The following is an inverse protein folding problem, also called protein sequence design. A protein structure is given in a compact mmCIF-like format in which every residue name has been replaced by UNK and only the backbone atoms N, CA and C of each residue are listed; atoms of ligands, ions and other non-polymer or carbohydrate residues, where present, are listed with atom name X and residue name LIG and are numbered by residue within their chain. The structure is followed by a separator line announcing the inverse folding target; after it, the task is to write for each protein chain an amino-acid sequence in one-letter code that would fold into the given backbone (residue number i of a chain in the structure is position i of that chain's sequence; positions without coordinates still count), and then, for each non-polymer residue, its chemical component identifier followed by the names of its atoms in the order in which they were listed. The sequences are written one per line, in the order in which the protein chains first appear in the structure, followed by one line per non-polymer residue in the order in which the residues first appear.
data_IF_908853894193
#
_entry.id   IF_908853894193
#
_cell.length_a   1.000
_cell.length_b   1.000
_cell.length_c   1.000
_cell.angle_alpha   90.00
_cell.angle_beta   90.00
_cell.angle_gamma   90.00
#
_symmetry.space_group_name_H-M   'P 1'
#
loop_
_entity.id
_entity.type
_entity.pdbx_description
1 polymer ?
#
# COMPACT_ATOMS: atom_id res chain seq x y z
N UNK A 1 3.62 10.18 -12.22
CA UNK A 1 4.26 9.57 -11.01
C UNK A 1 5.09 11.11 -10.18
N UNK A 2 4.90 11.22 -9.31
CA UNK A 2 5.15 12.61 -8.57
C UNK A 2 7.19 12.56 -8.89
N UNK A 3 7.27 13.86 -9.06
CA UNK A 3 9.04 13.53 -9.18
C UNK A 3 9.85 13.10 -7.93
N UNK A 4 9.71 13.57 -6.96
CA UNK A 4 10.24 12.93 -5.76
C UNK A 4 10.62 11.12 -5.99
N UNK A 5 9.28 10.50 -6.03
CA UNK A 5 9.49 9.23 -6.15
C UNK A 5 10.06 8.96 -7.65
N UNK A 6 9.92 9.15 -8.87
CA UNK A 6 10.78 9.39 -10.23
C UNK A 6 11.74 9.11 -9.69
N UNK A 7 12.66 10.25 -9.28
CA UNK A 7 14.15 10.48 -8.30
C UNK A 7 14.80 9.18 -7.43
N UNK A 8 13.58 9.10 -6.80
CA UNK A 8 14.04 7.85 -5.88
C UNK A 8 14.27 6.44 -6.19
N UNK A 9 13.52 6.06 -7.59
CA UNK A 9 13.20 5.04 -8.06
C UNK A 9 14.16 5.05 -9.30
N UNK A 10 15.31 5.81 -9.94
CA UNK A 10 15.69 5.51 -11.40
C UNK A 10 17.13 6.54 -10.45
N UNK A 11 17.30 6.68 -9.42
CA UNK A 11 18.94 7.25 -8.87
C UNK A 11 19.27 6.56 -7.94
N UNK A 12 20.21 7.12 -6.89
CA UNK A 12 20.79 6.71 -5.75
C UNK A 12 20.66 7.34 -4.72
N UNK A 13 19.38 8.73 -4.90
CA UNK A 13 18.74 9.35 -4.22
C UNK A 13 17.57 8.83 -3.30
N UNK A 14 17.22 8.98 -1.81
CA UNK A 14 15.81 8.63 -1.75
C UNK A 14 15.22 9.96 -1.77
N UNK A 15 13.80 9.67 -1.10
CA UNK A 15 12.71 10.77 -1.28
C UNK A 15 13.15 12.09 -0.97
N UNK A 16 13.26 11.54 0.35
CA UNK A 16 14.16 13.37 0.60
C UNK A 16 15.47 14.09 0.78
N UNK A 17 15.98 12.87 -0.38
CA UNK A 17 17.15 13.67 -0.67
C UNK A 17 16.68 14.32 -1.75
N UNK A 18 15.56 13.75 -2.82
CA UNK A 18 15.31 13.98 -3.90
C UNK A 18 14.01 15.31 -3.71
N UNK A 19 13.97 15.33 -2.73
CA UNK A 19 12.72 16.45 -2.39
C UNK A 19 13.74 17.70 -2.28
N UNK A 20 15.07 17.98 -1.11
CA UNK A 20 16.11 18.10 -1.04
C UNK A 20 16.17 18.99 -2.50
N UNK A 21 16.91 18.26 -3.39
CA UNK A 21 17.62 18.41 -4.94
C UNK A 21 16.81 19.01 -5.93
N UNK A 22 15.13 19.42 -5.26
CA UNK A 22 14.06 19.67 -5.98
C UNK A 22 13.98 21.34 -4.97
N UNK A 23 13.88 21.59 -4.45
CA UNK A 23 14.01 22.89 -3.35
C UNK A 23 15.24 23.61 -3.85
N UNK A 24 16.41 22.65 -3.61
CA UNK A 24 17.87 23.66 -4.66
C UNK A 24 17.76 23.51 -5.69
N UNK A 25 16.82 23.17 -6.52
CA UNK A 25 16.96 23.50 -7.99
C UNK A 25 17.44 23.21 -8.68
N UNK A 26 18.00 21.76 -8.66
CA UNK A 26 19.11 20.98 -9.26
C UNK A 26 18.49 20.13 -9.83
N UNK A 27 17.04 20.06 -10.09
CA UNK A 27 16.74 18.86 -11.23
C UNK A 27 16.14 19.88 -12.15
N UNK A 28 15.70 19.16 -13.24
CA UNK A 28 15.31 19.99 -14.50
C UNK A 28 14.39 18.38 -15.15
N UNK A 29 13.30 18.87 -16.16
CA UNK A 29 12.57 18.34 -16.59
C UNK A 29 12.46 19.29 -17.85
N UNK A 30 12.94 18.41 -19.23
CA UNK A 30 13.21 19.22 -20.41
C UNK A 30 13.84 20.51 -20.69
N UNK A 31 14.85 20.18 -19.88
CA UNK A 31 15.95 21.11 -19.47
C UNK A 31 15.46 22.39 -18.55
N UNK A 32 14.06 22.61 -18.12
CA UNK A 32 13.28 23.69 -17.46
C UNK A 32 13.67 23.52 -16.13
N UNK A 33 13.97 23.96 -15.03
CA UNK A 33 13.66 23.70 -13.67
C UNK A 33 12.81 23.77 -12.93
N UNK A 34 12.66 22.99 -11.92
CA UNK A 34 11.66 22.23 -11.09
C UNK A 34 11.91 22.52 -9.67
N UNK A 35 10.99 23.38 -9.19
CA UNK A 35 10.54 23.62 -7.58
C UNK A 35 9.34 23.18 -7.38
N UNK A 36 8.35 22.52 -8.23
CA UNK A 36 6.94 21.78 -7.72
C UNK A 36 7.71 20.53 -7.42
N UNK A 37 6.91 20.26 -6.00
CA UNK A 37 7.20 18.96 -5.33
C UNK A 37 6.33 18.24 -5.72
N UNK A 38 5.17 19.01 -6.47
CA UNK A 38 3.52 18.20 -6.71
C UNK A 38 3.99 17.50 -8.48
N UNK A 39 5.41 18.25 -9.38
CA UNK A 39 5.20 17.80 -10.45
C UNK A 39 5.04 16.32 -10.55
N UNK A 40 4.08 16.22 -11.55
CA UNK A 40 3.49 14.51 -11.89
C UNK A 40 4.71 14.33 -13.59
N UNK A 41 5.99 13.42 -13.38
CA UNK A 41 6.72 12.72 -14.23
C UNK A 41 5.30 12.11 -15.30
N UNK A 42 5.50 12.94 -16.55
CA UNK A 42 4.89 11.84 -17.51
C UNK A 42 5.67 11.43 -18.32
N UNK A 43 5.10 10.32 -19.35
CA UNK A 43 5.72 9.72 -20.33
C UNK A 43 6.65 10.59 -21.54
N UNK A 44 7.90 10.04 -21.54
CA UNK A 44 8.36 10.84 -22.38
C UNK A 44 9.04 12.48 -21.80
N UNK A 45 9.24 12.52 -20.50
CA UNK A 45 9.47 13.85 -19.91
C UNK A 45 11.02 12.77 -19.68
N UNK A 46 12.18 13.64 -20.09
CA UNK A 46 13.88 14.07 -19.14
C UNK A 46 14.11 14.31 -18.54
N UNK A 47 13.39 13.57 -16.91
CA UNK A 47 14.61 14.41 -16.16
C UNK A 47 16.19 14.26 -15.68
N UNK A 48 16.34 14.95 -15.38
CA UNK A 48 17.73 15.18 -14.75
C UNK A 48 18.18 15.86 -13.54
N UNK A 49 19.40 15.80 -12.98
CA UNK A 49 19.74 16.09 -11.88
C UNK A 49 21.21 16.82 -12.34
N UNK A 50 21.61 17.78 -11.94
CA UNK A 50 22.65 18.34 -11.84
C UNK A 50 23.49 18.56 -13.49
N UNK A 51 22.20 18.57 -13.85
CA UNK A 51 22.48 18.39 -15.79
C UNK A 51 22.72 16.54 -16.12
N UNK A 52 22.60 15.68 -15.21
CA UNK A 52 22.89 14.47 -15.57
C UNK A 52 21.79 13.67 -15.52
N UNK A 53 21.26 13.23 -16.82
CA UNK A 53 19.82 12.75 -17.09
C UNK A 53 19.71 11.34 -16.21
N UNK A 54 18.32 11.47 -15.72
CA UNK A 54 18.31 10.20 -14.80
C UNK A 54 17.32 8.50 -15.89
N UNK A 55 17.87 8.04 -16.24
CA UNK A 55 17.60 6.92 -16.64
C UNK A 55 16.85 6.17 -16.06
N UNK A 56 15.78 5.87 -16.42
CA UNK A 56 14.21 4.61 -15.76
C UNK A 56 15.21 3.23 -15.72
N UNK A 57 15.21 3.22 -14.52
CA UNK A 57 16.09 1.68 -14.48
C UNK A 57 15.33 0.80 -15.08
N UNK A 58 15.73 -0.37 -16.13
CA UNK A 58 15.08 -1.31 -16.38
C UNK A 58 14.96 -2.64 -15.88
N UNK A 59 16.43 -2.81 -15.09
CA UNK A 59 16.76 -4.26 -14.47
C UNK A 59 16.72 -3.99 -12.85
N UNK A 60 16.02 -5.43 -12.46
CA UNK A 60 15.82 -5.22 -11.12
C UNK A 60 16.76 -6.22 -10.50
N UNK A 61 17.06 -5.93 -9.41
CA UNK A 61 17.92 -6.85 -8.69
C UNK A 61 17.39 -7.40 -7.37
N UNK A 62 17.31 -8.44 -6.91
CA UNK A 62 17.01 -8.79 -5.55
C UNK A 62 17.98 -9.85 -4.62
N UNK A 63 17.94 -9.84 -3.37
CA UNK A 63 18.66 -10.99 -2.76
C UNK A 63 17.37 -11.14 -1.11
N UNK A 64 17.74 -12.30 -1.45
CA UNK A 64 17.61 -12.97 0.31
C UNK A 64 18.32 -12.57 0.82
N UNK A 65 18.51 -12.25 2.01
CA UNK A 65 19.16 -12.47 3.13
C UNK A 65 18.57 -13.28 4.12
N UNK A 66 19.00 -14.09 5.11
CA UNK A 66 19.03 -14.59 6.30
C UNK A 66 19.17 -14.06 7.69
N UNK A 67 18.71 -12.82 7.66
CA UNK A 67 18.57 -11.87 9.04
C UNK A 67 18.95 -12.91 10.32
N UNK A 68 19.76 -12.33 10.68
CA UNK A 68 19.94 -13.10 12.33
C UNK A 68 18.72 -12.43 13.29
N UNK A 69 19.08 -12.74 14.61
CA UNK A 69 18.45 -12.27 15.41
C UNK A 69 19.44 -10.92 15.93
N UNK A 70 18.90 -10.01 16.99
CA UNK A 70 19.77 -9.23 17.38
C UNK A 70 20.11 -8.20 16.28
N UNK A 71 19.30 -7.76 15.14
CA UNK A 71 19.86 -7.29 13.97
C UNK A 71 18.51 -6.27 13.85
N UNK A 72 18.79 -4.91 13.72
CA UNK A 72 17.66 -3.91 13.26
C UNK A 72 17.11 -3.51 11.42
N UNK A 73 16.19 -3.98 11.03
CA UNK A 73 15.77 -4.00 9.56
C UNK A 73 15.79 -2.15 9.65
N UNK A 74 16.62 -1.29 9.42
CA UNK A 74 16.85 -0.32 8.99
C UNK A 74 18.20 0.46 8.65
N UNK A 75 18.22 1.85 8.25
CA UNK A 75 19.60 1.78 7.46
C UNK A 75 20.03 2.56 8.35
N UNK A 76 19.67 3.29 9.51
CA UNK A 76 19.79 3.79 10.42
C UNK A 76 19.41 3.87 11.58
N UNK A 77 20.38 4.10 13.00
CA UNK A 77 19.60 3.47 14.31
C UNK A 77 20.19 4.56 15.09
N UNK A 78 19.61 5.91 15.98
CA UNK A 78 20.26 6.59 16.65
C UNK A 78 20.79 6.22 17.83
N UNK A 79 20.57 4.78 18.49
CA UNK A 79 21.41 4.49 19.74
C UNK A 79 22.47 3.44 19.31
N UNK A 80 22.94 3.11 17.94
CA UNK A 80 24.00 2.64 17.88
C UNK A 80 24.00 0.72 17.65
N UNK A 81 22.58 0.50 17.64
CA UNK A 81 22.36 -1.12 17.75
C UNK A 81 22.65 -1.44 16.07
N UNK A 82 23.19 -2.96 16.11
CA UNK A 82 23.54 -3.33 14.70
C UNK A 82 22.02 -3.13 13.94
N UNK A 83 22.60 -3.12 12.73
CA UNK A 83 21.20 -2.87 11.27
C UNK A 83 21.92 -3.99 10.42
N UNK A 84 20.67 -4.44 9.68
CA UNK A 84 21.10 -5.36 8.61
C UNK A 84 22.07 -5.34 7.98
N UNK A 85 22.30 -3.52 7.50
CA UNK A 85 23.57 -2.93 6.69
C UNK A 85 24.73 -3.18 7.01
N UNK A 86 24.87 -3.59 8.31
CA UNK A 86 26.27 -3.74 8.84
C UNK A 86 26.65 -5.59 8.69
N UNK A 87 25.54 -5.98 8.54
CA UNK A 87 26.23 -7.45 8.19
C UNK A 87 26.24 -7.59 7.02
N UNK A 88 25.25 -7.27 5.81
CA UNK A 88 25.03 -7.00 4.40
C UNK A 88 26.52 -6.30 3.76
N UNK A 89 27.19 -6.71 2.52
CA UNK A 89 28.02 -6.51 2.07
C UNK A 89 27.78 -5.55 1.25
N UNK A 90 28.76 -4.04 1.30
CA UNK A 90 28.87 -2.73 0.80
C UNK A 90 27.81 -1.92 -0.63
N UNK A 91 28.05 -3.37 -1.49
CA UNK A 91 26.97 -3.14 -2.72
C UNK A 91 25.92 -3.38 -2.30
N UNK A 92 24.87 -3.28 -1.35
CA UNK A 92 23.88 -3.88 -1.31
C UNK A 92 23.16 -2.68 -0.01
N UNK A 93 23.80 -1.66 0.39
CA UNK A 93 23.52 -0.89 1.19
C UNK A 93 22.67 0.33 0.75
N UNK A 94 22.49 0.56 -0.48
CA UNK A 94 21.15 1.07 -1.42
C UNK A 94 19.93 0.43 -1.17
N UNK A 95 20.46 -0.71 -1.25
CA UNK A 95 18.52 -1.82 -1.16
C UNK A 95 17.75 -1.45 -0.13
N UNK A 96 16.32 -2.17 -0.35
CA UNK A 96 15.33 -1.59 0.12
C UNK A 96 14.88 -2.95 0.94
N UNK A 97 14.71 -3.23 2.04
CA UNK A 97 13.97 -4.31 2.56
C UNK A 97 12.70 -4.44 2.06
N UNK A 98 12.22 -5.75 1.78
CA UNK A 98 10.23 -5.68 1.31
C UNK A 98 9.99 -6.35 2.81
N UNK A 99 9.20 -5.19 3.52
CA UNK A 99 8.82 -5.23 4.98
C UNK A 99 10.12 -5.55 6.33
N UNK A 100 9.71 -5.92 7.23
CA UNK A 100 10.62 -5.92 8.48
C UNK A 100 10.46 -7.06 8.79
N UNK A 101 11.22 -7.72 9.71
CA UNK A 101 11.78 -8.68 10.75
C UNK A 101 12.09 -7.53 12.42
N UNK A 102 10.88 -8.12 12.94
CA UNK A 102 11.93 -7.80 14.66
C UNK A 102 12.80 -8.04 15.11
N UNK A 103 13.33 -7.46 15.93
CA UNK A 103 14.79 -7.44 16.22
C UNK A 103 14.92 -9.09 17.09
N UNK A 104 14.18 -9.37 17.67
CA UNK A 104 13.80 -10.49 17.92
C UNK A 104 13.49 -11.71 17.06
N UNK A 105 13.30 -11.35 15.95
CA UNK A 105 12.95 -12.39 14.84
C UNK A 105 13.87 -12.49 14.18
N UNK A 106 13.85 -13.69 13.24
CA UNK A 106 15.12 -14.13 12.47
C UNK A 106 14.78 -14.65 11.29
N UNK A 107 15.49 -14.72 10.12
CA UNK A 107 15.21 -15.69 8.83
C UNK A 107 15.20 -14.35 7.99
N UNK A 108 14.25 -15.54 6.64
CA UNK A 108 14.02 -14.28 5.11
C UNK A 108 13.57 -13.26 5.22
N UNK A 109 14.48 -12.44 4.49
CA UNK A 109 14.26 -11.02 4.78
C UNK A 109 14.60 -10.80 3.10
N UNK A 110 13.44 -10.12 2.19
CA UNK A 110 13.67 -9.77 0.91
C UNK A 110 14.38 -8.54 0.93
N UNK A 111 15.11 -8.40 -0.29
CA UNK A 111 15.67 -6.69 -0.28
C UNK A 111 15.77 -6.36 -1.72
N UNK A 112 15.81 -5.25 -1.92
CA UNK A 112 15.32 -4.79 -3.78
C UNK A 112 15.79 -3.68 -4.00
N UNK A 113 16.72 -3.30 -5.27
CA UNK A 113 16.95 -1.93 -5.51
C UNK A 113 16.33 -1.04 -6.13
N UNK A 114 15.06 -1.94 -6.47
CA UNK A 114 13.88 -1.09 -6.93
C UNK A 114 12.46 -0.47 -5.78
N UNK A 115 12.73 0.50 -5.75
CA UNK A 115 11.35 0.88 -4.93
C UNK A 115 10.06 0.45 -5.17
N UNK A 116 9.86 0.20 -6.23
CA UNK A 116 8.44 -0.07 -7.10
C UNK A 116 8.11 -1.23 -6.84
N UNK A 117 9.47 -2.41 -6.60
CA UNK A 117 9.03 -3.85 -6.54
C UNK A 117 8.63 -3.86 -4.92
N UNK A 118 9.28 -3.23 -4.20
CA UNK A 118 9.27 -3.07 -2.98
C UNK A 118 7.95 -2.39 -2.36
N UNK A 119 7.47 -1.85 -2.77
CA UNK A 119 6.04 -1.45 -2.69
C UNK A 119 5.29 -2.41 -2.42
N UNK A 120 4.87 -2.64 -3.73
CA UNK A 120 3.86 -3.77 -4.62
C UNK A 120 4.38 -4.99 -3.41
N UNK A 121 5.25 -5.35 -3.06
CA UNK A 121 5.34 -6.94 -2.73
C UNK A 121 5.46 -6.62 -0.78
N UNK A 122 5.35 -5.06 -0.09
CA UNK A 122 5.14 -5.11 0.99
C UNK A 122 3.38 -5.14 0.93
N UNK A 123 2.54 -4.48 -0.42
CA UNK A 123 1.17 -4.52 0.06
C UNK A 123 0.66 -6.00 -0.30
N UNK A 124 1.41 -6.65 -0.91
CA UNK A 124 0.90 -7.79 -1.27
C UNK A 124 0.13 -8.67 0.08
N UNK A 125 -0.92 -9.77 -0.70
CA UNK A 125 -1.46 -10.72 -0.21
C UNK A 125 -0.64 -11.83 0.47
N UNK A 126 1.06 -11.87 -0.29
CA UNK A 126 1.96 -12.86 -0.65
C UNK A 126 1.86 -13.80 0.53
N UNK A 127 1.91 -15.20 0.66
CA UNK A 127 2.07 -15.90 1.97
C UNK A 127 2.94 -15.74 2.46
N UNK A 128 3.31 -15.90 3.58
CA UNK A 128 4.49 -15.88 4.76
C UNK A 128 4.37 -17.15 5.85
N UNK A 129 5.59 -17.80 5.37
CA UNK A 129 5.47 -19.17 6.20
C UNK A 129 6.83 -18.87 7.29
N UNK A 130 6.18 -19.04 8.43
CA UNK A 130 7.05 -18.99 9.73
C UNK A 130 7.38 -20.42 10.34
N UNK A 131 8.43 -20.99 11.29
CA UNK A 131 8.99 -21.66 12.08
C UNK A 131 8.57 -21.14 13.53
N UNK A 132 7.88 -21.18 14.46
CA UNK A 132 7.64 -20.50 15.57
C UNK A 132 7.97 -21.35 16.75
N UNK A 133 8.37 -20.99 17.92
CA UNK A 133 8.30 -21.61 19.34
C UNK A 133 7.53 -20.41 20.63
N UNK A 134 6.68 -21.06 21.01
CA UNK A 134 5.75 -20.81 21.67
C UNK A 134 6.40 -21.59 23.40
N UNK A 135 5.64 -21.07 24.07
CA UNK A 135 6.34 -21.07 25.77
C UNK A 135 5.18 -22.15 26.16
N UNK A 136 4.11 -22.64 25.57
CA UNK A 136 3.21 -22.92 26.31
C UNK A 136 3.05 -24.28 25.30
N UNK A 137 2.14 -25.08 25.91
CA UNK A 137 1.20 -26.77 25.03
C UNK A 137 0.04 -25.47 24.56
N UNK A 138 0.24 -26.31 23.11
CA UNK A 138 -1.20 -25.96 22.29
C UNK A 138 -2.55 -25.73 22.54
N UNK A 139 -3.39 -24.98 22.78
CA UNK A 139 -4.46 -25.26 23.75
C UNK A 139 -5.55 -24.79 22.39
N UNK A 140 -7.06 -25.92 22.56
CA UNK A 140 -8.12 -25.99 21.81
C UNK A 140 -8.72 -24.48 21.59
N UNK A 141 -8.68 -23.56 21.96
CA UNK A 141 -8.62 -22.24 21.67
C UNK A 141 -7.90 -21.77 21.04
N UNK A 142 -6.52 -21.84 20.70
CA UNK A 142 -5.35 -21.10 19.81
C UNK A 142 -5.80 -22.09 18.53
N UNK A 143 -5.96 -23.12 18.56
CA UNK A 143 -6.59 -23.65 17.85
C UNK A 143 -7.54 -23.44 16.45
N UNK A 144 -9.17 -22.77 17.48
CA UNK A 144 -9.87 -22.94 17.35
C UNK A 144 -9.78 -21.18 16.56
N UNK A 145 -8.88 -19.99 17.19
CA UNK A 145 -8.51 -19.06 16.51
C UNK A 145 -7.77 -18.78 15.13
N UNK A 146 -6.90 -20.17 15.26
CA UNK A 146 -5.84 -20.02 14.19
C UNK A 146 -6.86 -20.71 13.09
N UNK A 147 -8.03 -21.35 12.97
CA UNK A 147 -8.82 -21.86 11.99
C UNK A 147 -9.88 -20.56 11.76
N UNK A 148 -10.50 -19.49 12.25
CA UNK A 148 -11.29 -18.99 12.24
C UNK A 148 -10.81 -17.55 12.28
N UNK A 149 -10.03 -16.98 13.10
CA UNK A 149 -9.22 -15.94 13.36
C UNK A 149 -9.99 -15.47 14.30
N UNK A 150 -9.61 -13.87 14.36
CA UNK A 150 -9.47 -13.55 15.75
C UNK A 150 -9.75 -11.94 15.73
N UNK A 151 -10.75 -11.34 16.76
CA UNK A 151 -10.66 -10.06 16.80
C UNK A 151 -10.26 -9.91 18.15
N UNK A 152 -9.22 -8.96 18.71
CA UNK A 152 -8.72 -8.38 20.19
C UNK A 152 -9.49 -6.62 20.13
N UNK A 153 -10.38 -6.28 20.82
CA UNK A 153 -10.15 -5.46 21.36
C UNK A 153 -8.98 -4.90 22.06
N UNK A 154 -8.17 -5.74 22.83
CA UNK A 154 -6.98 -5.37 23.45
C UNK A 154 -5.48 -6.07 23.23
N UNK A 155 -4.81 -5.61 21.80
CA UNK A 155 -3.63 -6.34 21.28
C UNK A 155 -2.46 -5.78 21.69
N UNK A 156 -2.58 -5.34 22.74
CA UNK A 156 -1.51 -4.82 23.41
C UNK A 156 -0.04 -6.59 24.00
N UNK A 157 -0.69 -7.18 24.61
CA UNK A 157 0.05 -8.37 24.88
C UNK A 157 0.85 -8.90 23.75
N UNK A 158 1.84 -9.02 23.96
CA UNK A 158 3.34 -9.18 22.68
C UNK A 158 3.50 -7.94 21.73
N UNK A 159 2.99 -6.94 22.51
CA UNK A 159 3.19 -5.81 21.39
C UNK A 159 4.57 -5.48 22.04
N UNK A 160 4.83 -4.07 21.66
CA UNK A 160 6.03 -3.50 22.08
C UNK A 160 5.47 -2.26 23.19
N UNK A 161 6.19 -2.08 24.56
CA UNK A 161 5.81 -1.29 25.17
C UNK A 161 5.09 0.09 24.74
N UNK A 162 5.69 0.67 23.63
CA UNK A 162 5.76 2.20 22.86
C UNK A 162 4.59 2.08 21.92
N UNK A 163 4.07 0.63 21.91
CA UNK A 163 2.80 0.45 20.50
C UNK A 163 1.48 0.81 20.90
N UNK A 164 1.30 1.72 19.80
CA UNK A 164 -0.13 2.73 19.96
C UNK A 164 -1.03 1.91 19.20
N UNK A 165 -0.92 0.10 18.91
CA UNK A 165 -2.19 -1.00 18.63
C UNK A 165 -2.81 -1.42 19.41
N UNK A 166 -3.83 -0.73 19.49
CA UNK A 166 -4.88 -1.20 20.81
C UNK A 166 -5.79 -2.34 20.58
N UNK A 167 -5.98 -2.48 19.70
CA UNK A 167 -7.02 -3.43 18.57
C UNK A 167 -6.27 -4.21 17.36
N UNK A 168 -6.58 -4.98 17.09
CA UNK A 168 -5.92 -6.12 16.08
C UNK A 168 -7.14 -7.38 15.59
N UNK A 169 -7.36 -7.20 14.38
CA UNK A 169 -7.79 -8.52 13.69
C UNK A 169 -6.82 -9.36 13.21
N UNK A 170 -7.33 -10.69 13.39
CA UNK A 170 -6.24 -11.61 12.09
C UNK A 170 -7.49 -12.20 11.83
N UNK A 171 -6.80 -12.56 10.68
CA UNK A 171 -7.21 -13.42 9.43
C UNK A 171 -6.93 -14.85 10.28
N UNK A 172 -7.78 -15.66 9.41
CA UNK A 172 -7.72 -17.23 9.72
C UNK A 172 -5.97 -17.50 9.20
N UNK A 173 -5.17 -18.15 9.62
CA UNK A 173 -4.35 -18.67 9.27
C UNK A 173 -4.14 -19.97 8.15
N UNK A 174 -3.47 -19.64 6.86
CA UNK A 174 -3.88 -20.23 5.67
C UNK A 174 -3.46 -21.81 5.82
N UNK A 175 -2.48 -21.67 6.73
CA UNK A 175 -1.95 -23.31 6.93
C UNK A 175 -1.33 -22.74 8.22
N UNK A 176 -1.22 -24.60 9.34
CA UNK A 176 -0.40 -24.23 10.44
C UNK A 176 -0.10 -26.25 10.97
N UNK A 177 1.27 -25.83 10.99
CA UNK A 177 1.44 -27.51 11.53
C UNK A 177 2.03 -27.55 13.12
N UNK A 178 2.09 -28.78 13.52
CA UNK A 178 1.92 -28.93 14.87
C UNK A 178 3.62 -29.58 14.39
N UNK A 179 4.45 -29.26 14.94
CA UNK A 179 6.35 -29.92 14.59
C UNK A 179 6.66 -30.75 15.91
N UNK A 180 6.23 -30.08 16.85
CA UNK A 180 6.74 -30.76 17.57
C UNK A 180 5.82 -30.18 19.37
N UNK A 181 5.85 -31.15 20.39
CA UNK A 181 5.16 -30.51 21.62
C UNK A 181 6.20 -30.94 22.91
N UNK A 182 5.59 -30.30 23.90
CA UNK A 182 6.16 -30.88 25.36
C UNK A 182 5.75 -29.99 26.20
N UNK A 183 5.69 -30.17 27.26
CA UNK A 183 5.08 -29.64 28.60
C UNK A 183 5.32 -28.15 28.61
N UNK A 184 6.44 -27.78 28.25
CA UNK A 184 6.98 -26.59 28.37
C UNK A 184 6.70 -25.63 26.94
N UNK A 185 6.53 -26.05 25.94
CA UNK A 185 6.73 -25.60 24.47
C UNK A 185 6.18 -26.26 23.71
N UNK A 186 5.35 -25.76 22.79
CA UNK A 186 5.15 -26.40 21.05
C UNK A 186 5.73 -25.67 19.87
N UNK A 187 6.26 -26.23 19.20
CA UNK A 187 7.09 -25.58 17.71
C UNK A 187 5.60 -25.92 16.91
N UNK A 188 5.21 -24.71 15.95
CA UNK A 188 4.76 -24.54 15.22
C UNK A 188 5.25 -24.24 13.54
N UNK A 189 4.74 -25.12 12.36
CA UNK A 189 4.89 -23.87 11.22
C UNK A 189 3.74 -23.31 10.46
N UNK A 190 3.69 -21.77 10.63
CA UNK A 190 2.50 -21.19 10.40
C UNK A 190 2.96 -20.80 9.06
N UNK A 191 1.12 -20.33 8.25
CA UNK A 191 1.62 -19.60 7.22
C UNK A 191 0.04 -18.55 7.39
N UNK A 192 0.96 -17.32 7.10
CA UNK A 192 -0.46 -16.26 6.85
C UNK A 192 -0.03 -15.14 5.77
N UNK A 193 -1.02 -14.79 5.21
CA UNK A 193 -1.33 -13.91 4.14
C UNK A 193 -0.84 -12.61 4.28
N UNK A 194 -0.83 -12.13 5.73
CA UNK A 194 -0.86 -10.81 6.38
C UNK A 194 0.38 -11.01 6.61
N UNK A 195 0.74 -9.44 7.35
CA UNK A 195 2.00 -9.34 8.02
C UNK A 195 1.80 -7.77 8.62
N UNK A 196 1.13 -8.13 9.86
CA UNK A 196 0.69 -6.93 10.76
C UNK A 196 1.93 -6.52 12.16
N UNK A 197 1.99 -5.53 12.41
CA UNK A 197 2.73 -5.36 13.61
C UNK A 197 2.78 -6.54 14.91
N UNK A 198 4.27 -7.12 14.95
CA UNK A 198 4.20 -8.26 15.82
C UNK A 198 3.12 -8.90 15.73
N UNK A 199 2.40 -9.46 14.77
CA UNK A 199 1.50 -9.95 14.50
C UNK A 199 1.37 -11.60 15.22
N UNK A 200 1.97 -12.91 14.76
CA UNK A 200 2.05 -13.64 15.65
C UNK A 200 2.39 -13.50 17.25
N UNK A 201 3.07 -12.77 17.63
CA UNK A 201 3.58 -12.27 18.90
C UNK A 201 2.38 -11.69 19.80
N UNK A 202 1.14 -10.85 19.38
CA UNK A 202 0.27 -10.52 19.73
C UNK A 202 -1.14 -11.56 19.73
N UNK A 203 -0.89 -12.61 19.01
CA UNK A 203 -1.83 -13.72 18.36
C UNK A 203 -1.97 -14.19 20.12
N UNK A 204 -0.39 -14.97 20.09
CA UNK A 204 0.20 -15.81 21.05
C UNK A 204 -0.14 -15.57 22.31
N UNK A 205 0.12 -13.79 22.05
CA UNK A 205 0.04 -13.24 23.40
C UNK A 205 -1.42 -12.66 24.07
N UNK A 206 -1.86 -12.60 23.75
CA UNK A 206 -3.63 -12.70 24.32
C UNK A 206 -3.82 -14.56 24.78
N UNK A 207 -3.63 -15.56 24.75
CA UNK A 207 -3.49 -16.36 25.09
C UNK A 207 -2.40 -16.22 26.45
N UNK A 208 -1.64 -15.47 26.98
CA UNK A 208 0.09 -15.88 27.42
C UNK A 208 0.42 -16.70 27.11
N UNK A 209 0.84 -16.80 25.86
CA UNK A 209 2.22 -17.69 25.71
C UNK A 209 2.85 -16.89 25.02
N UNK A 210 3.93 -16.73 25.22
CA UNK A 210 5.30 -16.03 24.60
C UNK A 210 6.01 -16.65 23.07
N UNK A 211 6.08 -16.00 22.19
CA UNK A 211 7.17 -16.92 21.01
C UNK A 211 8.01 -16.62 21.31
N UNK A 212 8.64 -17.63 21.77
CA UNK A 212 10.11 -17.69 22.32
C UNK A 212 11.61 -17.85 20.94
N UNK A 213 10.74 -18.41 19.52
CA UNK A 213 11.49 -17.90 18.40
C UNK A 213 10.45 -17.85 17.19
N UNK A 214 10.94 -16.85 16.51
CA UNK A 214 10.05 -17.01 15.26
C UNK A 214 11.05 -16.66 14.31
N UNK A 215 10.75 -17.66 12.89
CA UNK A 215 11.97 -17.75 12.22
C UNK A 215 10.73 -17.79 11.08
N UNK A 216 11.28 -16.49 10.12
CA UNK A 216 10.60 -16.69 8.57
C UNK A 216 11.51 -17.53 7.48
N UNK A 217 10.99 -18.58 7.25
CA UNK A 217 11.23 -19.12 5.54
C UNK A 217 10.99 -19.59 4.47
N UNK A 218 9.49 -18.71 4.20
CA UNK A 218 9.35 -18.68 3.23
C UNK A 218 8.57 -17.29 3.27
N UNK A 219 8.47 -16.90 1.67
CA UNK A 219 7.82 -15.55 1.40
C UNK A 219 7.36 -15.69 -0.14
N UNK A 220 6.05 -15.50 -0.28
CA UNK A 220 5.36 -15.48 -1.65
C UNK A 220 5.99 -16.63 -2.48
N UNK A 221 5.93 -18.14 -1.83
CA UNK A 221 7.54 -18.95 -2.60
C UNK A 221 8.75 -18.71 -3.02
N UNK A 222 9.43 -18.29 -2.12
CA UNK A 222 10.54 -17.63 -2.14
C UNK A 222 11.12 -18.58 -0.61
N UNK A 223 11.77 -19.40 -0.89
CA UNK A 223 12.56 -20.08 0.26
C UNK A 223 13.53 -19.41 0.79
N UNK A 224 13.81 -19.46 2.27
CA UNK A 224 15.55 -19.78 2.54
C UNK A 224 16.45 -20.44 2.11
N UNK A 225 15.33 -21.95 2.37
CA UNK A 225 16.62 -23.00 2.15
C UNK A 225 17.23 -23.49 2.87
N UNK A 226 18.75 -23.57 2.64
CA UNK A 226 19.59 -23.51 3.71
C UNK A 226 20.93 -22.48 3.85
N UNK A 227 20.10 -21.43 3.06
CA UNK A 227 20.90 -20.22 3.29
C UNK A 227 21.67 -20.13 4.95
N UNK A 228 22.70 -19.86 4.95
CA UNK A 228 23.27 -19.64 6.38
C UNK A 228 23.04 -18.52 7.25
N UNK A 229 22.80 -18.17 8.67
CA UNK A 229 22.41 -17.29 9.29
C UNK A 229 23.47 -15.83 9.10
N UNK A 230 22.98 -14.79 8.65
CA UNK A 230 23.30 -13.65 8.30
C UNK A 230 23.81 -13.64 6.70
N UNK A 231 23.88 -14.77 5.85
CA UNK A 231 24.64 -14.87 4.49
C UNK A 231 23.35 -14.33 3.27
N UNK A 232 23.54 -14.07 2.62
CA UNK A 232 22.78 -13.53 1.52
C UNK A 232 23.16 -13.95 0.09
N UNK A 233 22.18 -14.66 -0.68
CA UNK A 233 21.98 -14.88 -2.34
C UNK A 233 21.23 -13.79 -3.01
N UNK A 234 21.75 -13.99 -4.18
CA UNK A 234 20.70 -13.10 -5.35
C UNK A 234 19.62 -13.98 -5.71
N UNK A 235 18.32 -13.82 -5.86
CA UNK A 235 17.04 -14.53 -6.66
C UNK A 235 18.11 -15.76 -7.39
N UNK A 236 17.07 -16.76 -7.65
CA UNK A 236 17.49 -17.76 -8.92
C UNK A 236 16.73 -17.17 -10.14
N UNK A 237 16.82 -17.95 -11.02
CA UNK A 237 16.47 -17.55 -12.51
C UNK A 237 14.60 -17.42 -11.98
N UNK A 238 14.36 -18.49 -11.96
CA UNK A 238 12.93 -19.32 -11.50
C UNK A 238 12.36 -18.37 -10.54
N UNK A 239 13.09 -17.80 -9.82
CA UNK A 239 12.40 -16.83 -8.02
C UNK A 239 12.17 -15.26 -9.12
N UNK A 240 12.95 -14.85 -10.38
CA UNK A 240 12.67 -13.70 -11.01
C UNK A 240 11.79 -14.01 -12.08
N UNK A 241 11.65 -14.90 -12.36
CA UNK A 241 10.30 -15.43 -13.68
C UNK A 241 8.98 -15.21 -12.61
N UNK A 242 9.03 -15.86 -11.82
CA UNK A 242 7.47 -15.89 -10.53
C UNK A 242 7.32 -14.38 -10.24
N UNK A 243 8.34 -13.29 -9.79
CA UNK A 243 8.40 -11.94 -9.49
C UNK A 243 7.63 -11.46 -10.49
N UNK A 244 8.28 -11.33 -11.80
CA UNK A 244 8.25 -11.05 -12.98
C UNK A 244 7.00 -10.95 -13.15
N UNK A 245 5.95 -12.71 -13.30
CA UNK A 245 4.64 -12.62 -13.82
C UNK A 245 3.75 -11.93 -12.68
N UNK A 246 4.12 -12.28 -10.87
CA UNK A 246 3.30 -11.35 -10.27
C UNK A 246 3.27 -10.17 -10.46
N UNK A 247 4.52 -9.46 -11.04
CA UNK A 247 4.05 -8.12 -10.98
C UNK A 247 3.61 -7.62 -12.00
N UNK A 248 3.71 -7.96 -13.35
CA UNK A 248 2.63 -8.17 -14.74
C UNK A 248 1.10 -8.41 -13.85
N UNK A 249 1.10 -9.26 -13.16
CA UNK A 249 -0.84 -9.69 -13.03
C UNK A 249 -1.22 -8.49 -12.11
N UNK A 250 -0.25 -7.75 -11.04
CA UNK A 250 -0.58 -6.54 -10.43
C UNK A 250 -0.73 -5.43 -11.07
N UNK A 251 0.48 -5.28 -12.16
CA UNK A 251 0.13 -4.27 -13.63
C UNK A 251 -1.51 -3.69 -13.97
N UNK A 252 -1.87 -5.11 -14.15
CA UNK A 252 -3.13 -5.55 -15.59
C UNK A 252 -4.11 -5.33 -14.52
N UNK A 253 -4.14 -5.88 -12.84
CA UNK A 253 -5.33 -5.68 -11.92
C UNK A 253 -5.26 -3.99 -11.84
N UNK A 254 -4.36 -3.56 -11.40
CA UNK A 254 -4.41 -1.91 -11.34
C UNK A 254 -4.47 -1.60 -12.22
N UNK A 255 -4.43 -1.27 -13.87
CA UNK A 255 -4.87 -0.77 -14.71
C UNK A 255 -6.60 -0.73 -14.87
N UNK A 256 -6.78 -2.31 -14.41
CA UNK A 256 -8.29 -2.58 -15.03
C UNK A 256 -9.36 -1.86 -14.28
N UNK A 257 -9.01 -1.46 -12.56
CA UNK A 257 -9.28 -0.96 -11.67
C UNK A 257 -9.54 0.39 -12.21
N UNK A 258 -8.06 1.17 -12.31
CA UNK A 258 -8.17 2.04 -13.03
C UNK A 258 -9.60 2.50 -13.88
N UNK A 259 -9.58 1.59 -14.76
CA UNK A 259 -10.26 2.29 -15.69
C UNK A 259 -12.09 1.99 -15.73
N UNK A 260 -12.26 0.90 -14.68
CA UNK A 260 -13.24 0.67 -14.16
C UNK A 260 -14.23 1.93 -13.59
N UNK A 261 -13.27 2.28 -12.44
CA UNK A 261 -13.11 4.04 -11.69
C UNK A 261 -13.12 5.04 -12.26
N UNK A 262 -12.55 5.64 -13.37
CA UNK A 262 -12.83 5.98 -15.21
C UNK A 262 -14.26 6.30 -15.01
N UNK A 263 -14.19 4.80 -16.07
CA UNK A 263 -15.89 4.21 -16.62
C UNK A 263 -16.90 5.20 -15.65
N UNK A 264 -17.09 4.45 -14.00
CA UNK A 264 -17.84 4.80 -13.09
C UNK A 264 -17.83 6.79 -12.94
N UNK A 265 -17.07 7.37 -12.86
CA UNK A 265 -17.03 8.68 -12.89
C UNK A 265 -17.44 9.15 -13.88
N UNK A 266 -17.25 8.80 -14.73
CA UNK A 266 -17.74 9.25 -16.55
C UNK A 266 -19.36 9.03 -16.22
N UNK A 267 -20.00 7.83 -15.91
CA UNK A 267 -21.49 7.44 -16.05
C UNK A 267 -21.93 8.09 -14.91
N UNK A 268 -21.50 8.65 -13.94
CA UNK A 268 -22.19 9.83 -12.81
C UNK A 268 -22.08 10.82 -13.22
N UNK A 269 -21.08 11.76 -13.80
CA UNK A 269 -21.63 13.07 -14.63
C UNK A 269 -21.97 12.99 -15.69
N UNK A 270 -22.07 12.00 -16.51
CA UNK A 270 -23.18 12.06 -17.55
C UNK A 270 -24.49 11.66 -17.01
N UNK A 271 -25.27 11.10 -15.54
CA UNK A 271 -26.71 11.16 -14.87
C UNK A 271 -26.69 12.43 -14.44
N UNK A 272 -25.41 12.85 -13.73
CA UNK A 272 -25.69 14.38 -13.63
C UNK A 272 -26.21 15.57 -14.55
N UNK A 273 -25.44 15.46 -15.22
CA UNK A 273 -25.79 16.28 -16.79
C UNK A 273 -27.20 16.35 -17.19
N UNK A 274 -27.63 14.49 -17.58
CA UNK A 274 -29.14 14.52 -17.78
C UNK A 274 -30.11 15.12 -16.63
N UNK A 275 -29.73 15.07 -15.39
CA UNK A 275 -30.61 15.66 -14.40
C UNK A 275 -31.09 17.34 -14.60
N UNK A 276 -29.52 17.78 -14.45
CA UNK A 276 -29.82 18.98 -14.69
C UNK A 276 -30.53 19.59 -15.75
N UNK A 277 -30.08 19.11 -16.99
CA UNK A 277 -31.40 19.24 -18.35
C UNK A 277 -32.55 18.89 -18.23
N UNK A 278 -33.07 18.15 -16.94
CA UNK A 278 -34.12 17.97 -16.57
C UNK A 278 -34.94 18.97 -16.11
N UNK A 279 -34.41 19.01 -15.29
CA UNK A 279 -34.57 20.60 -14.20
C UNK A 279 -34.71 21.77 -14.99
N UNK A 280 -33.30 22.01 -16.00
CA UNK A 280 -33.75 23.64 -16.40
C UNK A 280 -35.38 23.40 -17.22
N UNK A 281 -35.11 22.00 -18.30
CA UNK A 281 -36.61 22.39 -18.97
C UNK A 281 -37.79 22.07 -18.23
N UNK A 282 -37.67 21.63 -17.40
CA UNK A 282 -38.90 21.63 -16.29
C UNK A 282 -39.08 23.05 -15.98
N UNK A 283 -38.31 23.91 -15.36
CA UNK A 283 -37.86 25.10 -14.79
C UNK A 283 -38.35 26.19 -16.43
N UNK A 284 -38.14 25.79 -17.45
CA UNK A 284 -38.46 26.87 -18.35
C UNK A 284 -39.99 26.50 -18.91
N UNK A 285 -40.82 25.25 -18.75
CA UNK A 285 -41.86 25.27 -18.87
C UNK A 285 -43.00 25.75 -18.17
N UNK A 286 -42.42 25.54 -16.33
CA UNK A 286 -42.57 26.10 -15.75
C UNK A 286 -43.21 27.59 -15.50
N UNK A 287 -42.03 28.69 -16.32
CA UNK A 287 -41.86 29.72 -16.46
C UNK A 287 -42.95 30.24 -18.08
N UNK A 288 -42.94 29.54 -18.71
CA UNK A 288 -43.84 29.64 -20.13
C UNK A 288 -45.31 29.39 -19.26
N UNK A 289 -45.80 28.49 -18.62
CA UNK A 289 -46.93 28.21 -18.33
C UNK A 289 -47.75 29.54 -17.39
N UNK A 290 -46.80 30.30 -16.42
CA UNK A 290 -46.68 31.20 -15.65
C UNK A 290 -47.00 32.62 -16.55
N UNK A 291 -46.22 32.87 -17.33
CA UNK A 291 -46.44 33.53 -18.77
C UNK A 291 -47.64 33.71 -19.41
N UNK A 292 -48.22 32.67 -19.64
CA UNK A 292 -49.21 32.41 -20.36
C UNK A 292 -50.58 32.86 -19.41
N UNK A 293 -50.66 32.13 -18.07
CA UNK A 293 -51.74 32.97 -17.27
C UNK A 293 -51.61 34.16 -17.08
N UNK A 294 -50.50 35.17 -17.04
CA UNK A 294 -50.30 36.35 -16.81
C UNK A 294 -51.44 36.99 -17.94
N UNK A 295 -51.49 36.59 -19.34
CA UNK A 295 -51.29 37.11 -20.38
C UNK A 295 -52.95 36.52 -20.23
N UNK A 296 -53.22 35.62 -20.02
CA UNK A 296 -54.90 35.40 -19.89
C UNK A 296 -55.71 36.32 -19.09
N UNK A 297 -55.03 36.37 -17.64
CA UNK A 297 -55.79 37.27 -16.85
C UNK A 297 -55.88 39.03 -17.43
N UNK A 298 -54.78 39.64 -17.95
CA UNK A 298 -54.94 40.28 -18.71
C UNK A 298 -55.73 41.04 -19.73
N UNK A 299 -55.75 39.46 -20.46
CA UNK A 299 -56.91 40.01 -21.54
C UNK A 299 -58.67 39.84 -20.92
N UNK A 300 -58.71 39.20 -19.87
CA UNK A 300 -59.98 39.18 -18.66
C UNK A 300 -60.24 40.20 -18.17
N UNK A 301 -59.02 41.07 -17.81
CA UNK A 301 -58.81 42.16 -17.03
C UNK A 301 -59.56 43.27 -17.86
N UNK A 302 -59.34 43.59 -19.41
CA UNK A 302 -59.26 44.21 -20.19
C UNK A 302 -60.94 44.06 -20.62
N UNK A 303 -60.99 43.11 -20.69
CA UNK A 303 -63.01 42.83 -21.59
C UNK A 303 -63.87 43.20 -20.30
N UNK A 304 -63.45 43.06 -18.80
CA UNK A 304 -64.29 43.44 -18.00
C UNK A 304 -64.27 45.25 -17.53
N UNK A 305 -63.88 45.55 -18.08
CA UNK A 305 -63.72 47.42 -18.11
C UNK A 305 -64.47 48.00 -18.46
N UNK A 306 -65.95 48.57 -17.92
CA UNK A 306 -67.08 49.07 -18.31
C UNK A 306 -66.68 50.53 -19.19
N UNK A 307 -65.81 51.09 -19.43
CA UNK A 307 -65.59 52.02 -19.45
C UNK A 307 -65.07 52.72 -20.49
N UNK A 308 -64.86 51.90 -21.70
CA UNK A 308 -64.33 52.44 -23.24
C UNK A 308 -65.71 52.18 -24.37
N UNK A 309 -66.97 52.18 -23.72
CA UNK A 309 -68.23 52.80 -24.31
C UNK A 309 -68.72 53.95 -24.41
N UNK A 310 -67.58 54.86 -24.06
CA UNK A 310 -68.43 56.68 -24.03
C UNK A 310 -67.23 57.49 -24.63
N UNK A 311 -66.84 57.60 -26.29
CA UNK A 311 -66.25 58.52 -26.83
C UNK A 311 -66.22 58.05 -28.26
N UNK A 312 -67.53 58.75 -29.03
CA UNK A 312 -67.64 59.02 -29.82
C UNK A 312 -69.06 60.18 -29.60
N UNK A 313 -68.59 61.30 -29.71
CA UNK A 313 -69.21 62.30 -30.54
C UNK A 313 -68.49 63.50 -30.27
#
# INVERSE_FOLDING_TARGET
MRLNKFISHNSKYSRREADKLIEAGEVTINKVKIENFGYEVKEGDLVSIRGLHVKEKTELTMIVFNKPKGTLVTQKDDRGRTTIFHKLPGKFRHFIPIGRLDFASEGLLLLTDSPKVADVMMKSGLDRTYNIKIDKPLTAEMEEAMKEGLFLDDARAGGHEKSKIYSMEFAPFVYYEVRGVSENFTKLRVTLTEGKNRELRRFFGHFDANVLDLKRVEFGGIQLNNLPTGKNRYFTRREYDDIHKYLKMVRQAEAQEQKEEEDRVRAERLREKKKNQTEDQARRAESAEKKRLREIKQKNSNRNNPNKKNKKF
#
